data_IF_945583802306
#
_entry.id   IF_945583802306
#
_cell.length_a   1.000
_cell.length_b   1.000
_cell.length_c   1.000
_cell.angle_alpha   90.00
_cell.angle_beta   90.00
_cell.angle_gamma   90.00
#
_symmetry.space_group_name_H-M   'P 1'
#
loop_
_entity.id
_entity.type
_entity.pdbx_description
1 polymer ?
#
# COMPACT_ATOMS: atom_id res chain seq x y z
N UNK A 1 -25.79 56.54 -26.50
CA UNK A 1 -25.10 57.59 -27.06
C UNK A 1 -23.43 57.37 -26.20
N UNK A 2 -22.72 56.55 -27.13
CA UNK A 2 -21.40 56.33 -27.82
C UNK A 2 -20.88 57.41 -27.31
N UNK A 3 -19.02 57.31 -27.23
CA UNK A 3 -17.95 57.58 -27.97
C UNK A 3 -16.79 56.72 -26.64
N UNK A 4 -16.26 55.77 -27.20
CA UNK A 4 -14.95 55.50 -28.25
C UNK A 4 -13.77 55.47 -26.82
N UNK A 5 -13.01 54.55 -27.22
CA UNK A 5 -11.24 54.88 -26.75
C UNK A 5 -10.50 54.94 -27.66
N UNK A 6 -9.05 55.12 -27.63
CA UNK A 6 -8.68 54.36 -28.80
C UNK A 6 -7.35 53.85 -28.63
N UNK A 7 -7.60 52.71 -29.35
CA UNK A 7 -6.35 51.39 -29.85
C UNK A 7 -5.05 52.21 -30.23
N UNK A 8 -3.85 51.71 -30.15
CA UNK A 8 -2.36 51.71 -31.02
C UNK A 8 -1.69 50.76 -29.90
N UNK A 9 -0.88 49.76 -30.28
CA UNK A 9 -0.85 48.71 -31.99
C UNK A 9 0.92 49.24 -32.10
N UNK A 10 1.73 48.01 -32.22
CA UNK A 10 2.66 47.78 -33.12
C UNK A 10 3.73 48.16 -32.14
N UNK A 11 4.99 47.07 -31.77
CA UNK A 11 5.56 46.11 -33.12
C UNK A 11 6.45 45.46 -32.28
N UNK A 12 6.66 44.34 -33.22
CA UNK A 12 7.21 43.03 -33.17
C UNK A 12 8.68 42.99 -33.92
N UNK A 13 9.70 42.51 -33.91
CA UNK A 13 11.14 41.62 -33.89
C UNK A 13 11.79 40.48 -33.24
N UNK A 14 11.82 39.79 -33.22
CA UNK A 14 12.68 38.95 -33.94
C UNK A 14 13.94 38.81 -34.34
N UNK A 15 13.89 37.25 -33.90
CA UNK A 15 15.27 37.02 -34.36
C UNK A 15 16.54 36.84 -33.33
N UNK A 16 18.09 36.45 -33.10
CA UNK A 16 17.67 34.60 -33.06
C UNK A 16 18.79 34.10 -32.44
N UNK A 17 18.51 32.31 -32.16
CA UNK A 17 19.83 32.23 -31.84
C UNK A 17 20.99 31.52 -30.64
N UNK A 18 20.97 30.79 -30.26
CA UNK A 18 21.53 29.96 -29.09
C UNK A 18 21.52 28.95 -28.57
N UNK A 19 21.49 27.75 -29.19
CA UNK A 19 21.24 26.37 -29.09
C UNK A 19 21.99 25.91 -27.66
N UNK A 20 21.59 25.62 -26.24
CA UNK A 20 22.29 24.59 -26.07
C UNK A 20 21.54 23.39 -25.44
N UNK A 21 21.74 22.78 -26.36
CA UNK A 21 20.86 21.40 -25.99
C UNK A 21 21.07 20.79 -24.68
N UNK A 22 20.15 20.96 -24.03
CA UNK A 22 20.33 20.24 -22.20
C UNK A 22 19.56 18.63 -22.76
N UNK A 23 20.43 17.33 -22.93
CA UNK A 23 19.43 16.14 -23.38
C UNK A 23 18.78 16.24 -22.32
N UNK A 24 17.70 15.80 -22.55
CA UNK A 24 15.97 15.78 -21.23
C UNK A 24 17.05 14.27 -21.30
N UNK A 25 16.77 13.60 -20.18
CA UNK A 25 17.22 12.17 -19.93
C UNK A 25 15.71 11.69 -20.27
N UNK A 26 15.03 10.73 -20.66
CA UNK A 26 13.39 10.30 -20.60
C UNK A 26 13.01 9.79 -19.55
N UNK A 27 12.07 10.42 -19.07
CA UNK A 27 10.75 10.13 -18.03
C UNK A 27 10.43 8.50 -18.05
N UNK A 28 11.03 7.87 -16.75
CA UNK A 28 10.40 6.26 -16.92
C UNK A 28 8.96 6.17 -17.22
N UNK A 29 8.22 5.51 -17.92
CA UNK A 29 7.00 4.94 -17.86
C UNK A 29 5.58 5.18 -16.68
N UNK A 30 4.85 6.15 -16.46
CA UNK A 30 4.04 5.76 -15.54
C UNK A 30 2.53 4.75 -15.19
N UNK A 31 2.82 3.41 -15.60
CA UNK A 31 1.87 2.66 -15.63
C UNK A 31 1.98 1.28 -14.87
N UNK A 32 3.19 1.05 -14.67
CA UNK A 32 3.66 -0.43 -13.88
C UNK A 32 3.37 -0.71 -12.02
N UNK A 33 2.50 0.49 -11.77
CA UNK A 33 3.21 0.96 -10.02
C UNK A 33 2.58 -0.02 -9.17
N UNK A 34 2.01 -1.17 -9.34
CA UNK A 34 1.20 -1.71 -8.14
C UNK A 34 1.30 -3.53 -9.03
N UNK A 35 2.06 -4.00 -9.76
CA UNK A 35 2.58 -5.20 -10.22
C UNK A 35 4.17 -5.48 -9.12
N UNK A 36 3.85 -5.83 -8.19
CA UNK A 36 5.09 -6.54 -7.33
C UNK A 36 6.30 -5.39 -7.11
N UNK A 37 5.63 -4.45 -6.16
CA UNK A 37 6.63 -3.68 -5.91
C UNK A 37 7.72 -3.88 -5.21
N UNK A 38 9.18 -5.07 -5.16
CA UNK A 38 10.14 -5.18 -5.06
C UNK A 38 10.74 -3.79 -4.95
N UNK A 39 10.80 -3.59 -3.16
CA UNK A 39 11.63 -2.58 -2.86
C UNK A 39 13.05 -3.19 -2.38
N UNK A 40 14.09 -3.69 -3.08
CA UNK A 40 14.43 -4.71 -2.94
C UNK A 40 15.70 -4.17 -1.76
N UNK A 41 15.69 -5.25 -0.64
CA UNK A 41 16.67 -5.86 0.16
C UNK A 41 17.95 -6.06 -0.73
N UNK A 42 19.02 -5.68 -0.44
CA UNK A 42 20.47 -5.67 -0.68
C UNK A 42 20.70 -7.44 -0.76
N UNK A 43 21.56 -7.93 -1.79
CA UNK A 43 21.39 -9.23 -1.64
C UNK A 43 22.32 -9.71 -0.92
N UNK A 44 22.31 -10.12 0.26
CA UNK A 44 23.48 -10.73 1.05
C UNK A 44 23.77 -11.83 0.75
N UNK A 45 24.98 -13.04 0.70
CA UNK A 45 25.01 -13.68 -0.08
C UNK A 45 24.47 -14.93 0.68
N UNK A 46 23.93 -16.03 -0.37
CA UNK A 46 22.69 -17.11 0.50
C UNK A 46 23.34 -17.59 1.50
N UNK A 47 23.58 -17.67 2.88
CA UNK A 47 23.86 -18.49 3.52
C UNK A 47 22.49 -19.17 4.34
N UNK A 48 22.92 -20.07 4.51
CA UNK A 48 21.80 -21.87 4.59
C UNK A 48 21.82 -21.83 5.95
N UNK A 49 20.70 -21.06 6.77
CA UNK A 49 20.84 -21.20 8.64
C UNK A 49 21.50 -20.07 9.05
N UNK A 50 21.20 -19.30 9.26
CA UNK A 50 21.47 -17.87 10.35
C UNK A 50 20.46 -18.45 11.74
N UNK A 51 21.12 -18.92 12.35
CA UNK A 51 20.51 -19.34 13.64
C UNK A 51 19.15 -18.20 13.95
N UNK A 52 18.10 -18.19 14.42
CA UNK A 52 17.26 -17.41 15.04
C UNK A 52 17.29 -17.39 16.35
N UNK A 53 16.86 -15.82 17.13
CA UNK A 53 16.72 -16.01 18.46
C UNK A 53 16.32 -16.94 19.40
N UNK A 54 15.44 -17.76 18.60
CA UNK A 54 15.04 -19.28 19.15
C UNK A 54 15.74 -20.48 19.09
N UNK A 55 16.84 -20.29 18.22
CA UNK A 55 17.13 -21.80 17.73
C UNK A 55 17.79 -22.41 18.90
N UNK A 56 19.47 -21.19 19.24
CA UNK A 56 20.35 -21.31 20.25
C UNK A 56 20.79 -20.22 21.01
N UNK A 57 21.43 -20.02 21.75
CA UNK A 57 22.59 -19.07 22.35
C UNK A 57 23.70 -18.65 21.14
N UNK A 58 23.72 -18.89 20.04
CA UNK A 58 24.15 -18.19 19.19
C UNK A 58 23.69 -17.65 18.47
N UNK A 59 22.16 -18.04 18.23
CA UNK A 59 21.16 -17.14 17.26
C UNK A 59 20.97 -15.50 18.14
N UNK A 60 20.94 -15.65 19.89
CA UNK A 60 20.84 -14.52 20.66
C UNK A 60 22.21 -13.56 20.40
N UNK A 61 23.38 -14.10 20.32
CA UNK A 61 24.80 -14.12 20.39
C UNK A 61 24.64 -12.85 18.63
N UNK A 62 24.57 -13.33 17.74
CA UNK A 62 24.36 -13.31 16.28
C UNK A 62 23.51 -11.98 16.12
N UNK A 63 22.16 -12.15 16.83
CA UNK A 63 21.49 -11.01 17.03
C UNK A 63 21.68 -9.67 17.39
N UNK A 64 22.44 -9.93 18.44
CA UNK A 64 23.22 -8.81 19.65
C UNK A 64 24.02 -7.99 18.44
N UNK A 65 25.14 -9.00 17.79
CA UNK A 65 26.32 -8.36 17.04
C UNK A 65 25.66 -7.85 15.96
N UNK A 66 24.09 -8.24 15.35
CA UNK A 66 23.59 -7.41 14.21
C UNK A 66 23.23 -6.09 14.82
N UNK A 67 22.78 -5.90 16.49
CA UNK A 67 22.19 -4.69 16.38
C UNK A 67 23.52 -4.18 16.96
N UNK A 68 24.91 -4.33 17.53
CA UNK A 68 25.51 -3.25 17.77
C UNK A 68 26.28 -2.75 16.50
N UNK A 69 26.99 -4.14 15.53
CA UNK A 69 27.37 -3.38 14.17
C UNK A 69 26.55 -2.63 13.71
N UNK A 70 25.36 -2.41 13.33
CA UNK A 70 23.98 -1.57 12.78
C UNK A 70 24.07 -0.30 13.50
N UNK A 71 24.72 0.33 15.01
CA UNK A 71 24.34 1.21 15.65
C UNK A 71 24.26 2.37 14.49
N UNK A 72 25.37 2.60 13.37
CA UNK A 72 25.80 3.86 12.76
C UNK A 72 24.06 3.95 11.65
N UNK A 73 23.59 2.70 11.23
CA UNK A 73 22.24 2.53 10.74
C UNK A 73 21.21 3.85 11.33
N UNK A 74 21.12 2.89 12.88
CA UNK A 74 20.57 3.75 14.05
C UNK A 74 20.71 4.91 13.66
N UNK A 75 21.66 5.63 13.69
CA UNK A 75 21.78 7.12 13.99
C UNK A 75 21.73 8.18 12.14
N UNK A 76 21.64 6.64 11.20
CA UNK A 76 20.99 6.92 10.20
C UNK A 76 19.98 7.46 9.82
N UNK A 77 19.07 6.21 10.64
CA UNK A 77 17.76 6.26 10.85
C UNK A 77 16.84 7.62 12.09
N UNK A 78 17.53 8.19 12.92
CA UNK A 78 17.37 9.03 13.46
C UNK A 78 17.60 10.81 12.30
N UNK A 79 18.91 10.50 12.02
CA UNK A 79 18.51 12.04 11.07
C UNK A 79 17.87 11.94 10.04
N UNK A 80 17.24 10.76 9.20
CA UNK A 80 16.43 10.45 8.06
C UNK A 80 15.38 10.77 8.58
N UNK A 81 14.74 10.84 9.72
CA UNK A 81 13.46 11.07 10.37
C UNK A 81 12.26 9.85 10.00
N UNK A 82 13.10 8.56 10.05
CA UNK A 82 12.31 7.57 10.34
C UNK A 82 11.37 7.37 11.51
N UNK A 83 11.62 7.68 12.34
CA UNK A 83 10.85 7.77 13.77
C UNK A 83 10.13 9.34 13.56
N UNK A 84 8.94 8.94 14.29
CA UNK A 84 8.19 10.44 14.78
C UNK A 84 9.13 11.11 15.50
N UNK A 85 9.22 12.31 15.18
CA UNK A 85 9.69 13.49 16.57
C UNK A 85 9.46 13.70 18.17
N UNK A 86 8.14 13.02 18.34
CA UNK A 86 7.74 12.85 19.65
C UNK A 86 8.37 11.39 20.21
N UNK A 87 8.74 10.69 19.72
CA UNK A 87 9.18 9.64 19.86
C UNK A 87 10.06 9.19 21.16
N UNK A 88 10.31 8.72 21.99
CA UNK A 88 11.26 8.52 22.85
C UNK A 88 12.64 7.77 22.37
N UNK A 89 13.67 8.17 22.58
CA UNK A 89 15.13 7.44 21.34
C UNK A 89 15.11 5.83 21.79
N UNK A 90 14.54 5.51 22.82
CA UNK A 90 14.44 4.04 23.51
C UNK A 90 13.13 3.13 22.44
N UNK A 91 12.25 3.91 22.69
CA UNK A 91 11.15 3.09 22.05
C UNK A 91 11.92 2.74 20.22
N UNK A 92 12.36 4.29 19.84
CA UNK A 92 13.09 4.21 18.10
C UNK A 92 13.96 3.02 18.15
N UNK A 93 15.12 2.90 19.42
CA UNK A 93 16.01 1.90 19.32
C UNK A 93 15.29 0.77 19.60
N UNK A 94 14.14 0.82 20.16
CA UNK A 94 13.51 -0.71 20.03
C UNK A 94 13.18 -1.49 18.73
N UNK A 95 12.63 -0.17 18.27
CA UNK A 95 11.67 -0.49 16.53
C UNK A 95 12.97 -1.11 15.95
N UNK A 96 14.72 -0.63 16.07
CA UNK A 96 15.56 -0.15 14.90
C UNK A 96 15.61 -2.39 15.62
N UNK A 97 15.80 -2.87 16.47
CA UNK A 97 16.05 -4.07 16.80
C UNK A 97 15.25 -5.02 16.64
N UNK A 98 13.79 -4.71 16.99
CA UNK A 98 13.54 -5.46 15.92
C UNK A 98 13.58 -5.37 14.50
N UNK A 99 13.96 -4.63 13.56
CA UNK A 99 14.14 -5.03 12.49
C UNK A 99 15.51 -5.41 12.28
N UNK A 100 16.08 -5.69 12.91
CA UNK A 100 17.12 -6.99 13.49
C UNK A 100 17.06 -8.49 13.03
N UNK A 101 15.88 -8.68 13.53
CA UNK A 101 15.15 -9.91 13.90
C UNK A 101 15.42 -10.87 12.68
N UNK A 102 15.11 -10.44 11.50
CA UNK A 102 15.24 -11.57 10.30
C UNK A 102 16.52 -11.67 9.98
N UNK A 103 17.52 -13.12 10.51
CA UNK A 103 18.68 -13.17 9.61
C UNK A 103 19.23 -13.50 8.54
N UNK A 104 18.28 -13.84 7.44
CA UNK A 104 18.29 -13.51 6.24
C UNK A 104 18.20 -12.49 5.50
N UNK A 105 17.22 -11.40 5.58
CA UNK A 105 16.65 -10.14 5.20
C UNK A 105 17.03 -9.40 5.76
N UNK A 106 17.77 -8.40 5.12
CA UNK A 106 17.78 -7.14 5.57
C UNK A 106 16.64 -5.70 5.33
N UNK A 107 16.04 -5.58 6.10
CA UNK A 107 15.18 -3.78 6.34
C UNK A 107 15.81 -2.27 6.28
N UNK A 108 16.08 -1.63 5.05
CA UNK A 108 16.36 -0.16 4.99
C UNK A 108 15.22 0.13 5.34
N UNK A 109 14.91 0.62 6.66
CA UNK A 109 13.63 1.50 6.94
C UNK A 109 13.71 2.86 6.13
N UNK A 110 14.41 3.35 5.56
CA UNK A 110 14.63 4.42 5.29
C UNK A 110 13.98 4.15 3.77
N UNK A 111 14.61 3.29 2.85
CA UNK A 111 14.00 2.75 1.34
C UNK A 111 12.48 2.43 1.58
N UNK A 112 12.41 1.78 2.38
CA UNK A 112 10.51 1.09 2.88
C UNK A 112 9.87 2.44 3.04
N UNK A 113 10.52 3.21 3.52
CA UNK A 113 9.26 4.43 4.43
C UNK A 113 9.36 5.37 2.80
N UNK A 114 10.24 5.69 1.83
CA UNK A 114 9.94 6.01 0.77
C UNK A 114 8.97 5.11 0.10
N UNK A 115 9.09 4.15 -0.04
CA UNK A 115 8.46 2.82 -0.79
C UNK A 115 7.04 2.96 -0.35
N UNK A 116 6.67 3.11 1.09
CA UNK A 116 5.37 3.06 1.58
C UNK A 116 4.53 4.60 1.26
N UNK A 117 5.46 5.57 1.95
CA UNK A 117 4.69 6.95 0.47
C UNK A 117 4.15 6.74 -0.47
N UNK A 118 4.64 6.28 -1.37
CA UNK A 118 4.24 6.15 -2.77
C UNK A 118 2.94 5.11 -3.06
N UNK A 119 3.69 4.10 -1.79
CA UNK A 119 2.21 3.45 -1.85
C UNK A 119 0.91 3.67 -1.06
N UNK A 120 0.99 4.32 -0.37
CA UNK A 120 0.11 5.08 0.29
C UNK A 120 -0.32 6.44 -0.80
N UNK A 121 -0.02 7.37 -1.51
CA UNK A 121 -0.24 7.88 -2.23
C UNK A 121 -0.94 7.83 -3.34
N UNK A 122 -0.84 6.84 -3.81
CA UNK A 122 -0.88 5.48 -4.83
C UNK A 122 -2.62 5.49 -4.56
N UNK A 123 -2.38 4.48 -3.38
CA UNK A 123 -3.82 4.53 -2.79
C UNK A 123 -4.90 5.03 -2.56
N UNK A 124 -4.16 6.04 -1.59
CA UNK A 124 -5.16 7.52 -1.52
C UNK A 124 -5.74 8.09 -2.84
N UNK A 125 -4.80 8.43 -3.67
CA UNK A 125 -5.46 9.36 -5.17
C UNK A 125 -6.17 7.89 -5.87
N UNK A 126 -6.08 6.63 -5.58
CA UNK A 126 -7.06 5.53 -6.81
C UNK A 126 -7.99 5.84 -5.78
N UNK A 127 -8.05 5.58 -4.75
CA UNK A 127 -9.26 5.43 -3.95
C UNK A 127 -10.28 6.44 -3.80
N UNK A 128 -10.04 7.78 -3.69
CA UNK A 128 -10.46 9.12 -4.45
C UNK A 128 -10.94 9.04 -5.75
N UNK A 129 -10.28 8.33 -6.67
CA UNK A 129 -10.64 8.43 -7.98
C UNK A 129 -12.33 8.09 -8.57
N UNK A 130 -12.17 8.98 -9.52
CA UNK A 130 -13.82 8.92 -10.07
C UNK A 130 -13.85 7.91 -10.08
N UNK A 131 -13.09 7.08 -10.93
CA UNK A 131 -13.45 5.45 -11.42
C UNK A 131 -13.83 4.72 -10.37
N UNK A 132 -12.74 4.84 -9.09
CA UNK A 132 -12.86 3.74 -8.06
C UNK A 132 -14.21 3.92 -7.72
N UNK A 133 -14.73 5.48 -7.20
CA UNK A 133 -15.75 5.32 -6.45
C UNK A 133 -17.25 4.90 -7.33
N UNK A 134 -16.69 4.89 -8.82
CA UNK A 134 -18.27 4.08 -9.87
C UNK A 134 -18.09 2.84 -9.45
N UNK A 135 -17.21 2.15 -9.38
CA UNK A 135 -16.89 0.67 -9.05
C UNK A 135 -17.34 0.67 -7.91
N UNK A 136 -16.60 1.22 -6.80
CA UNK A 136 -17.26 0.75 -5.44
C UNK A 136 -18.94 0.95 -5.15
N UNK A 137 -19.81 1.93 -6.01
CA UNK A 137 -21.00 2.28 -5.67
C UNK A 137 -21.53 1.36 -6.62
N UNK A 138 -20.99 0.69 -7.20
CA UNK A 138 -21.59 -0.75 -8.37
C UNK A 138 -21.81 0.17 -9.59
N UNK A 139 -21.70 1.38 -9.96
CA UNK A 139 -22.31 1.64 -11.77
C UNK A 139 -21.81 1.43 -12.47
N UNK A 140 -20.25 0.78 -12.18
CA UNK A 140 -19.53 0.08 -12.86
C UNK A 140 -19.00 -1.21 -12.85
N UNK A 141 -19.04 -1.80 -13.32
CA UNK A 141 -18.66 -3.79 -13.02
C UNK A 141 -17.12 -4.08 -13.07
N UNK A 142 -16.35 -3.42 -13.36
CA UNK A 142 -14.20 -3.22 -13.67
C UNK A 142 -14.09 -1.93 -13.68
N UNK A 143 -13.00 -1.93 -13.38
CA UNK A 143 -12.11 -0.99 -13.19
C UNK A 143 -10.72 -1.20 -13.17
N UNK A 144 -10.05 -0.62 -13.96
CA UNK A 144 -8.39 -0.72 -13.88
C UNK A 144 -7.79 -0.03 -12.57
N UNK A 145 -8.64 0.63 -12.06
CA UNK A 145 -8.37 1.48 -10.42
C UNK A 145 -8.13 0.56 -9.71
N UNK A 146 -9.79 -0.58 -9.72
CA UNK A 146 -9.80 -1.43 -9.04
C UNK A 146 -8.91 -2.09 -8.68
N UNK A 147 -8.56 -2.96 -10.00
CA UNK A 147 -7.55 -3.80 -10.43
C UNK A 147 -5.96 -3.98 -9.62
N UNK A 148 -5.70 -2.30 -9.70
CA UNK A 148 -4.10 -1.61 -9.66
C UNK A 148 -4.20 -1.94 -8.15
N UNK A 149 -5.32 -1.94 -7.18
CA UNK A 149 -6.26 -1.44 -6.04
C UNK A 149 -5.63 -2.80 -5.29
N UNK A 150 -6.25 -3.80 -5.60
CA UNK A 150 -6.21 -5.48 -5.58
C UNK A 150 -4.75 -5.76 -5.55
N UNK A 151 -3.99 -5.49 -6.12
CA UNK A 151 -2.46 -5.81 -6.65
C UNK A 151 -1.73 -5.72 -5.24
N UNK A 152 -1.99 -4.27 -4.73
CA UNK A 152 -1.20 -4.00 -3.34
C UNK A 152 -2.11 -3.94 -2.27
N UNK A 153 -3.12 -4.30 -2.21
CA UNK A 153 -3.63 -4.52 -0.84
C UNK A 153 -4.29 -5.83 -0.49
N UNK A 154 -4.26 -6.27 0.67
CA UNK A 154 -4.79 -7.30 1.47
C UNK A 154 -6.37 -7.51 0.26
N UNK A 155 -6.78 -8.38 0.55
CA UNK A 155 -8.35 -8.60 0.38
C UNK A 155 -9.53 -7.95 1.09
N UNK A 156 -8.90 -7.76 2.66
CA UNK A 156 -9.78 -7.19 3.57
C UNK A 156 -9.64 -5.59 3.22
N UNK A 157 -8.34 -5.95 3.02
CA UNK A 157 -8.35 -4.24 3.02
C UNK A 157 -8.94 -3.03 2.16
N UNK A 158 -9.12 -3.84 0.57
CA UNK A 158 -9.34 -3.85 -0.57
C UNK A 158 -11.44 -3.68 -0.23
N UNK A 159 -11.58 -4.39 0.75
CA UNK A 159 -12.88 -4.99 1.14
C UNK A 159 -13.40 -3.67 1.51
N UNK A 160 -12.44 -3.23 3.02
CA UNK A 160 -12.84 -2.15 4.12
C UNK A 160 -12.71 -0.61 2.85
N UNK A 161 -11.53 -0.60 2.00
CA UNK A 161 -12.09 0.87 1.02
C UNK A 161 -12.99 1.17 0.56
N UNK A 162 -13.79 -0.02 -0.22
CA UNK A 162 -14.91 -0.53 -1.11
C UNK A 162 -16.23 0.14 -0.24
N UNK A 163 -15.85 -1.01 1.11
CA UNK A 163 -17.15 -0.09 2.15
C UNK A 163 -17.25 1.30 2.26
N UNK A 164 -15.88 1.66 2.38
CA UNK A 164 -15.88 3.49 2.48
C UNK A 164 -16.61 3.93 1.64
N UNK A 165 -16.14 3.61 0.46
CA UNK A 165 -16.19 4.49 -0.65
C UNK A 165 -17.49 4.19 -0.89
N UNK A 166 -18.70 3.02 -0.62
CA UNK A 166 -20.02 2.84 -1.18
C UNK A 166 -20.86 3.67 0.02
N UNK A 167 -20.29 3.75 0.98
CA UNK A 167 -20.97 4.25 2.29
C UNK A 167 -21.09 6.16 1.95
N UNK A 168 -19.84 6.69 2.01
CA UNK A 168 -19.72 7.60 1.63
C UNK A 168 -20.58 8.24 0.02
N UNK A 169 -20.97 7.42 -1.23
CA UNK A 169 -21.55 7.59 -2.09
C UNK A 169 -22.85 7.75 -1.66
N UNK A 170 -23.42 6.98 -0.64
CA UNK A 170 -24.73 7.21 -0.50
C UNK A 170 -25.26 8.82 0.34
N UNK A 171 -24.51 9.30 0.58
CA UNK A 171 -24.73 10.72 1.15
C UNK A 171 -24.65 11.39 0.17
N UNK A 172 -24.88 11.30 -1.10
CA UNK A 172 -24.73 11.93 -2.70
C UNK A 172 -23.97 13.21 -1.81
N UNK A 173 -22.95 13.44 -1.35
CA UNK A 173 -22.23 14.45 -1.50
C UNK A 173 -20.95 13.49 -2.54
N UNK A 174 -20.14 14.08 -3.30
CA UNK A 174 -18.95 13.83 -4.07
C UNK A 174 -17.45 14.27 -3.82
N UNK A 175 -16.42 13.40 -3.15
CA UNK A 175 -15.62 13.90 -2.84
C UNK A 175 -14.39 13.80 -3.19
N UNK A 176 -13.80 14.81 -4.47
CA UNK A 176 -12.56 14.43 -5.43
C UNK A 176 -11.58 15.30 -4.82
N UNK A 177 -10.46 14.23 -4.07
CA UNK A 177 -9.24 14.68 -4.29
C UNK A 177 -8.16 15.23 -4.88
N UNK A 178 -8.16 16.83 -5.22
CA UNK A 178 -7.62 17.84 -5.84
C UNK A 178 -5.91 17.84 -5.09
N UNK A 179 -5.30 17.67 -4.04
CA UNK A 179 -4.01 17.49 -3.89
C UNK A 179 -4.23 16.86 -2.43
N UNK A 180 -3.15 16.09 -2.09
CA UNK A 180 -2.68 15.28 -1.23
C UNK A 180 -1.08 15.70 -1.09
N UNK A 181 -0.48 16.40 0.18
CA UNK A 181 0.46 16.54 1.07
C UNK A 181 0.78 15.68 1.70
N UNK A 182 2.07 15.57 2.23
CA UNK A 182 2.71 14.11 3.06
C UNK A 182 3.64 15.67 3.87
N UNK A 183 2.86 15.67 5.39
CA UNK A 183 3.81 15.99 5.90
C UNK A 183 4.61 15.49 7.51
N UNK A 184 4.28 14.40 7.08
CA UNK A 184 5.18 12.83 7.70
C UNK A 184 5.00 11.81 7.54
N UNK A 185 6.50 10.91 7.27
CA UNK A 185 6.27 9.55 7.58
C UNK A 185 6.99 8.71 7.90
N UNK A 186 6.25 7.70 8.95
CA UNK A 186 7.40 7.04 10.23
C UNK A 186 7.01 6.26 10.53
N UNK A 187 8.05 5.11 11.01
CA UNK A 187 7.63 3.68 10.96
C UNK A 187 7.28 4.24 12.61
N UNK A 188 6.46 3.48 13.04
CA UNK A 188 5.49 3.44 14.59
C UNK A 188 5.36 1.86 14.94
N UNK A 189 5.51 0.68 14.38
CA UNK A 189 5.39 -0.33 14.53
C UNK A 189 6.00 -1.53 13.98
N UNK A 190 6.63 -3.08 14.45
CA UNK A 190 7.46 -3.57 14.07
C UNK A 190 7.16 -5.21 14.71
N UNK A 191 6.87 -6.11 13.49
CA UNK A 191 5.94 -6.89 14.47
C UNK A 191 6.76 -8.16 13.50
N UNK A 192 7.35 -9.44 14.12
CA UNK A 192 7.93 -10.40 13.30
C UNK A 192 7.45 -11.72 14.12
N UNK A 193 7.03 -12.56 13.17
CA UNK A 193 6.49 -13.98 13.39
C UNK A 193 7.05 -14.54 12.47
N UNK A 194 7.04 -16.04 13.19
CA UNK A 194 7.48 -17.83 12.99
C UNK A 194 6.30 -18.14 12.77
N UNK A 195 5.96 -18.70 11.50
CA UNK A 195 4.90 -19.68 11.13
C UNK A 195 5.33 -20.49 10.36
N UNK A 196 4.67 -21.91 10.73
CA UNK A 196 4.83 -22.70 9.52
C UNK A 196 3.76 -22.42 8.13
N UNK A 197 4.20 -22.80 7.03
CA UNK A 197 4.25 -22.51 5.59
C UNK A 197 2.79 -23.53 5.70
N UNK A 198 1.92 -24.43 6.38
CA UNK A 198 0.57 -25.09 7.04
C UNK A 198 -0.16 -23.54 7.66
N UNK A 199 0.60 -22.84 8.29
CA UNK A 199 -0.25 -22.13 9.36
C UNK A 199 -0.75 -20.84 8.37
N UNK A 200 0.21 -20.55 7.81
CA UNK A 200 0.13 -19.50 6.41
C UNK A 200 -0.92 -19.63 5.33
N UNK A 201 -1.11 -21.07 4.70
CA UNK A 201 -2.03 -21.63 4.04
C UNK A 201 -3.39 -21.47 4.69
N UNK A 202 -3.44 -21.93 5.97
CA UNK A 202 -4.63 -22.20 6.65
C UNK A 202 -5.18 -20.66 7.03
N UNK A 203 -4.42 -20.03 7.27
CA UNK A 203 -5.19 -18.20 7.46
C UNK A 203 -5.42 -17.62 6.08
N UNK A 204 -4.86 -17.99 5.00
CA UNK A 204 -5.28 -17.47 4.06
C UNK A 204 -6.61 -18.12 3.55
N UNK A 205 -6.67 -19.82 3.83
CA UNK A 205 -7.98 -20.34 3.13
C UNK A 205 -8.91 -19.92 3.99
N UNK A 206 -9.14 -19.52 5.36
CA UNK A 206 -9.88 -18.86 6.21
C UNK A 206 -10.41 -17.37 6.08
N UNK A 207 -9.41 -16.45 5.46
CA UNK A 207 -9.60 -15.44 4.66
C UNK A 207 -10.87 -15.63 3.33
N UNK A 208 -9.97 -17.10 2.55
CA UNK A 208 -10.40 -16.96 1.01
C UNK A 208 -12.01 -17.50 1.63
N UNK A 209 -12.32 -18.16 2.16
CA UNK A 209 -13.13 -18.72 2.69
C UNK A 209 -14.68 -17.98 3.16
N UNK A 210 -14.14 -16.74 4.52
CA UNK A 210 -14.79 -15.83 4.81
C UNK A 210 -15.40 -14.80 3.60
N UNK A 211 -14.92 -14.30 3.08
CA UNK A 211 -14.73 -13.77 1.72
C UNK A 211 -15.87 -14.38 0.55
N UNK A 212 -15.98 -15.59 0.41
CA UNK A 212 -16.44 -16.37 -0.88
C UNK A 212 -17.95 -16.22 0.63
N UNK A 213 -18.22 -16.70 0.97
CA UNK A 213 -19.32 -16.30 2.48
C UNK A 213 -19.79 -14.91 2.37
N UNK A 214 -19.10 -13.84 2.21
CA UNK A 214 -20.10 -12.44 2.17
C UNK A 214 -20.59 -12.38 0.91
N UNK A 215 -19.63 -12.87 -0.24
CA UNK A 215 -20.13 -12.73 -1.40
C UNK A 215 -21.61 -13.92 -1.64
N UNK A 216 -21.52 -14.68 -0.75
CA UNK A 216 -22.55 -15.63 -1.24
C UNK A 216 -23.68 -14.99 -0.32
N UNK A 217 -23.67 -14.37 0.93
CA UNK A 217 -24.87 -13.40 1.66
C UNK A 217 -25.04 -12.56 1.03
N UNK A 218 -24.76 -11.80 0.35
CA UNK A 218 -24.96 -10.51 -0.43
C UNK A 218 -25.39 -10.76 -1.96
N UNK A 219 -25.69 -12.01 -2.83
CA UNK A 219 -26.19 -12.85 -3.41
C UNK A 219 -27.67 -12.78 -3.02
N UNK A 220 -27.68 -13.35 -1.92
CA UNK A 220 -29.20 -14.09 -1.51
C UNK A 220 -29.41 -12.78 -0.56
N UNK A 221 -29.30 -11.77 0.00
CA UNK A 221 -29.81 -10.67 -0.17
C UNK A 221 -30.26 -9.56 -0.94
N UNK A 222 -30.01 -9.99 -2.12
CA UNK A 222 -30.28 -9.40 -3.25
C UNK A 222 -31.41 -9.76 -3.71
N UNK A 223 -31.50 -11.56 -3.88
CA UNK A 223 -32.37 -12.42 -4.33
C UNK A 223 -33.25 -12.06 -3.20
N UNK A 224 -33.42 -11.95 -2.35
CA UNK A 224 -34.65 -12.02 -1.13
C UNK A 224 -35.49 -10.14 -1.59
N UNK A 225 -34.33 -9.33 -1.78
CA UNK A 225 -34.86 -7.94 -2.05
C UNK A 225 -35.58 -7.60 -3.14
N UNK A 226 -35.52 -8.34 -4.42
CA UNK A 226 -36.00 -8.25 -5.68
C UNK A 226 -35.25 -6.90 -6.24
N UNK A 227 -34.23 -6.37 -5.86
CA UNK A 227 -33.14 -5.92 -6.17
C UNK A 227 -32.47 -6.70 -7.72
N UNK A 228 -32.53 -5.72 -8.67
CA UNK A 228 -32.01 -6.35 -10.36
C UNK A 228 -29.92 -6.09 -9.92
N UNK A 229 -29.75 -7.45 -9.49
CA UNK A 229 -28.19 -7.98 -9.43
C UNK A 229 -28.02 -7.43 -11.49
N UNK A 230 -27.10 -6.22 -11.40
CA UNK A 230 -26.60 -6.42 -12.31
C UNK A 230 -25.80 -7.60 -12.97
N UNK A 231 -26.25 -8.56 -13.94
CA UNK A 231 -25.55 -9.84 -14.28
C UNK A 231 -24.14 -9.32 -14.31
N UNK A 232 -23.66 -9.63 -13.20
CA UNK A 232 -21.93 -9.88 -13.38
C UNK A 232 -22.01 -10.97 -14.79
N UNK A 233 -20.54 -10.75 -15.55
CA UNK A 233 -20.69 -11.75 -16.49
C UNK A 233 -20.22 -12.96 -15.89
N UNK A 234 -20.63 -14.15 -16.68
CA UNK A 234 -20.36 -15.60 -16.31
C UNK A 234 -18.94 -15.33 -15.84
N UNK A 235 -18.51 -16.21 -15.20
CA UNK A 235 -17.03 -16.80 -14.91
C UNK A 235 -16.13 -17.86 -15.74
N UNK A 236 -15.99 -17.57 -16.74
CA UNK A 236 -14.93 -18.41 -17.25
C UNK A 236 -13.60 -17.17 -17.88
N UNK A 237 -12.37 -17.32 -16.45
CA UNK A 237 -11.63 -18.18 -16.29
C UNK A 237 -11.94 -18.47 -14.93
N UNK A 238 -12.87 -18.37 -13.73
CA UNK A 238 -12.43 -17.87 -13.09
C UNK A 238 -12.39 -19.44 -12.02
N UNK A 239 -13.24 -20.38 -12.48
CA UNK A 239 -13.03 -22.01 -12.07
C UNK A 239 -12.02 -22.35 -12.15
N UNK A 240 -11.42 -22.27 -12.94
CA UNK A 240 -9.73 -22.95 -13.23
C UNK A 240 -8.55 -21.68 -12.46
N UNK A 241 -8.93 -20.92 -11.94
CA UNK A 241 -7.72 -19.84 -11.47
C UNK A 241 -8.44 -20.35 -9.93
N UNK A 242 -9.46 -20.42 -9.54
CA UNK A 242 -9.64 -21.21 -8.03
C UNK A 242 -9.64 -22.62 -7.76
N UNK A 243 -9.74 -23.13 -9.21
CA UNK A 243 -9.18 -24.51 -8.19
C UNK A 243 -7.53 -24.89 -8.64
N UNK A 244 -6.42 -23.82 -9.07
CA UNK A 244 -4.63 -23.64 -8.82
C UNK A 244 -4.88 -22.67 -7.55
N UNK A 245 -6.06 -22.28 -6.89
CA UNK A 245 -5.57 -21.23 -5.92
C UNK A 245 -5.80 -22.20 -4.56
N UNK A 246 -6.83 -22.73 -4.98
CA UNK A 246 -7.24 -24.12 -3.92
C UNK A 246 -6.29 -25.12 -3.80
N UNK A 247 -5.47 -25.82 -4.63
CA UNK A 247 -4.30 -26.77 -5.16
C UNK A 247 -3.34 -25.89 -3.98
N UNK A 248 -2.85 -24.58 -4.56
CA UNK A 248 -1.77 -23.72 -3.87
C UNK A 248 -2.19 -23.80 -2.29
N UNK A 249 -3.37 -23.42 -1.66
CA UNK A 249 -3.91 -23.68 -0.52
C UNK A 249 -3.79 -25.31 0.24
N UNK A 250 -4.02 -26.15 -0.47
CA UNK A 250 -3.44 -27.35 -0.35
C UNK A 250 -2.35 -27.36 0.72
N UNK A 251 -2.86 -28.05 2.45
CA UNK A 251 -1.89 -27.80 3.39
C UNK A 251 -1.36 -29.64 2.89
N UNK A 252 0.19 -29.51 2.59
CA UNK A 252 0.81 -31.10 2.52
C UNK A 252 1.42 -31.31 4.06
N UNK A 253 1.63 -32.44 4.11
CA UNK A 253 2.28 -32.59 5.67
C UNK A 253 3.80 -32.10 5.80
N UNK A 254 4.49 -31.84 4.85
CA UNK A 254 5.17 -30.84 4.60
C UNK A 254 5.59 -29.46 4.80
N UNK A 255 4.17 -28.81 4.73
CA UNK A 255 4.05 -27.21 5.05
C UNK A 255 4.33 -27.28 6.31
N UNK A 256 4.39 -28.02 7.26
CA UNK A 256 3.87 -28.05 8.83
C UNK A 256 6.10 -27.42 9.42
N UNK A 257 6.44 -28.40 8.25
CA UNK A 257 7.89 -28.75 8.72
C UNK A 257 8.64 -27.57 7.97
N UNK A 258 7.97 -26.44 6.74
CA UNK A 258 8.83 -25.37 6.43
C UNK A 258 8.44 -24.16 6.88
N UNK A 259 9.50 -23.41 6.94
CA UNK A 259 9.18 -22.57 8.52
C UNK A 259 9.07 -21.16 7.77
N UNK A 260 8.43 -20.23 7.54
CA UNK A 260 7.96 -19.14 7.19
C UNK A 260 8.39 -17.88 7.87
N UNK A 261 8.92 -16.96 8.02
CA UNK A 261 9.16 -15.46 8.54
C UNK A 261 8.28 -14.65 7.88
N UNK A 262 7.23 -13.73 8.77
CA UNK A 262 6.46 -12.62 8.16
C UNK A 262 7.19 -11.77 9.46
N UNK A 263 7.09 -10.35 8.49
CA UNK A 263 6.99 -9.25 8.81
C UNK A 263 6.14 -8.35 8.82
N UNK A 264 5.58 -7.76 9.77
CA UNK A 264 4.71 -6.56 9.34
C UNK A 264 5.01 -4.74 9.80
N UNK A 265 5.06 -3.89 9.28
CA UNK A 265 5.77 -2.99 9.50
C UNK A 265 3.82 -2.30 10.14
N UNK A 266 4.21 -1.03 10.81
CA UNK A 266 2.83 0.09 10.66
C UNK A 266 3.68 1.29 11.20
N UNK A 267 3.18 2.27 9.78
CA UNK A 267 4.04 3.30 9.17
C UNK A 267 2.84 3.91 9.23
N UNK A 268 2.75 5.34 10.42
CA UNK A 268 1.96 6.11 10.25
C UNK A 268 2.59 7.40 9.38
N UNK A 269 1.62 8.21 8.78
CA UNK A 269 1.22 8.69 7.83
C UNK A 269 0.52 9.88 8.41
N UNK A 270 1.03 10.99 7.98
CA UNK A 270 0.41 12.37 7.87
C UNK A 270 0.51 13.03 6.77
N UNK A 271 -0.73 13.53 6.95
CA UNK A 271 -1.20 14.22 5.50
C UNK A 271 -2.10 15.16 5.36
N UNK A 272 -1.92 15.96 4.12
CA UNK A 272 -3.22 17.61 4.38
C UNK A 272 -3.74 16.84 3.29
N UNK A 273 -5.16 16.67 3.05
CA UNK A 273 -6.18 16.23 2.19
C UNK A 273 -6.55 17.53 1.73
N UNK A 274 -6.73 18.00 0.33
CA UNK A 274 -7.86 19.10 -0.05
C UNK A 274 -8.68 18.25 -0.83
N UNK A 275 -9.59 18.51 -0.15
CA UNK A 275 -10.74 17.41 -1.09
C UNK A 275 -11.83 18.53 -1.82
N UNK A 276 -11.92 18.54 -2.61
CA UNK A 276 -13.31 19.61 -3.59
C UNK A 276 -14.83 18.28 -3.16
N UNK A 277 -15.37 19.35 -2.80
CA UNK A 277 -16.95 18.62 -1.94
C UNK A 277 -17.57 19.31 -3.18
N UNK A 278 -18.46 18.31 -3.60
CA UNK A 278 -19.89 18.88 -4.66
C UNK A 278 -21.05 18.20 -3.58
N UNK A 279 -21.66 19.09 -3.05
CA UNK A 279 -22.98 18.71 -1.94
C UNK A 279 -23.98 19.00 -2.69
N UNK A 280 -25.01 17.96 -2.59
CA UNK A 280 -26.39 17.93 -3.70
C UNK A 280 -26.94 19.41 -3.74
N UNK A 281 -26.68 20.20 -2.96
CA UNK A 281 -27.17 21.40 -3.06
C UNK A 281 -26.68 22.60 -3.81
N UNK A 282 -25.73 21.96 -4.98
CA UNK A 282 -24.79 22.72 -6.16
C UNK A 282 -23.74 23.61 -5.14
N UNK A 283 -23.24 23.48 -3.82
CA UNK A 283 -22.12 24.43 -3.18
C UNK A 283 -20.98 23.52 -3.39
N UNK A 284 -20.09 23.85 -4.55
CA UNK A 284 -18.64 23.58 -4.50
C UNK A 284 -18.09 24.16 -3.63
N UNK A 285 -17.09 23.44 -2.76
CA UNK A 285 -16.61 23.64 -1.57
C UNK A 285 -15.04 23.08 -1.49
N UNK A 286 -13.96 23.66 -1.14
CA UNK A 286 -12.50 23.57 -0.81
C UNK A 286 -12.53 23.17 0.41
N UNK A 287 -11.95 21.78 0.97
CA UNK A 287 -12.25 21.09 2.27
C UNK A 287 -10.30 21.36 2.41
N UNK A 288 -9.54 21.75 3.29
CA UNK A 288 -8.54 21.62 3.68
C UNK A 288 -8.64 20.75 4.68
N UNK A 289 -7.54 19.27 4.94
CA UNK A 289 -8.23 18.76 5.97
C UNK A 289 -7.35 17.96 6.48
N UNK A 290 -6.47 17.89 7.96
CA UNK A 290 -5.00 17.38 8.48
C UNK A 290 -5.75 15.92 8.48
N UNK A 291 -5.24 14.75 8.37
CA UNK A 291 -5.16 13.47 8.37
C UNK A 291 -3.70 12.72 8.79
N UNK A 292 -4.32 11.75 9.44
CA UNK A 292 -3.18 10.90 10.33
C UNK A 292 -3.70 9.43 10.71
N UNK A 293 -3.14 8.35 9.96
CA UNK A 293 -3.65 7.45 9.77
C UNK A 293 -2.06 6.26 9.83
N UNK A 294 -2.68 5.14 10.03
CA UNK A 294 -1.46 4.26 10.83
C UNK A 294 -2.10 3.17 9.51
N UNK A 295 -0.93 2.81 8.90
CA UNK A 295 -0.78 1.76 7.44
C UNK A 295 -0.27 0.38 7.95
N UNK A 296 -0.11 -0.27 7.61
CA UNK A 296 0.40 -1.83 8.30
C UNK A 296 0.37 -2.51 6.80
N UNK A 297 1.40 -2.57 6.40
CA UNK A 297 2.48 -3.35 5.60
C UNK A 297 3.06 -4.44 6.34
N UNK A 298 2.76 -5.52 5.16
CA UNK A 298 3.33 -7.06 5.73
C UNK A 298 3.92 -7.83 4.05
N UNK A 299 4.77 -8.38 5.00
CA UNK A 299 5.58 -9.51 3.70
C UNK A 299 6.07 -10.63 3.80
N UNK A 300 6.54 -11.60 3.86
CA UNK A 300 7.23 -12.88 4.03
C UNK A 300 8.97 -12.69 4.17
N UNK A 301 9.71 -12.40 4.80
CA UNK A 301 11.30 -12.29 4.78
C UNK A 301 12.12 -13.62 5.34
N UNK A 302 11.63 -14.27 5.20
CA UNK A 302 12.27 -16.13 5.20
C UNK A 302 13.46 -15.82 4.06
N UNK A 303 13.75 -15.42 2.92
CA UNK A 303 14.17 -14.99 2.10
C UNK A 303 14.41 -13.72 1.31
N UNK A 304 15.34 -12.77 1.09
CA UNK A 304 15.58 -11.50 0.67
C UNK A 304 14.77 -11.76 -0.85
N UNK A 305 14.65 -12.62 -1.63
CA UNK A 305 13.62 -12.80 -2.91
C UNK A 305 12.47 -12.55 -2.74
N UNK A 306 11.69 -13.40 -1.70
CA UNK A 306 10.41 -13.26 -1.43
C UNK A 306 9.67 -12.13 -0.38
N UNK A 307 10.64 -11.03 -0.76
CA UNK A 307 10.02 -9.77 -0.06
C UNK A 307 8.83 -8.78 -1.07
N UNK A 308 8.21 -9.21 -0.77
CA UNK A 308 6.98 -8.36 -1.31
C UNK A 308 5.70 -7.93 -0.70
N UNK A 309 5.99 -6.45 -0.13
CA UNK A 309 5.20 -5.68 0.33
C UNK A 309 3.50 -5.66 -0.20
N UNK A 310 2.84 -5.62 1.12
CA UNK A 310 1.52 -5.66 0.90
C UNK A 310 0.83 -4.76 1.94
N UNK A 311 -0.19 -3.92 1.63
CA UNK A 311 -0.63 -2.63 2.29
C UNK A 311 -2.03 -4.16 3.21
N UNK A 312 -2.05 -4.30 4.30
CA UNK A 312 -2.88 -5.34 5.25
C UNK A 312 -4.39 -4.64 5.67
N UNK A 313 -3.83 -3.49 6.33
CA UNK A 313 -4.67 -2.43 6.99
C UNK A 313 -4.35 -1.03 7.12
N UNK A 314 -5.58 -0.19 7.10
CA UNK A 314 -5.52 1.49 7.82
C UNK A 314 -6.38 1.67 8.82
N UNK A 315 -5.76 2.11 9.80
CA UNK A 315 -6.29 2.28 10.80
C UNK A 315 -6.29 3.44 11.34
#
# INVERSE_FOLDING_TARGET
MLRRGPARAVAAAARASGSRSVLLAPRPSRLQALGAVQFSSTPSPPTPGKPTIFDSLDGLSQYYSRCVERIPVFERYEQQGVFPPSSPRFSNFFLFTKLQLPPATEIDAVEFLDGARFACDLAMNTMYSREFVNFASGAIAASPAAELLQRGLSRECFNAFLFAMNESSKSGNTFDLAQLDFNGVYLVGVEWEHLSLAELKAEKKVAQLTAQAEVMAEQKAAQLTGRKVAARPEPEPEAAAAETLDLRLAIEPSDYQTKIQRMRLDVRVETKEHLAVRTADGQDQTIARDSTAVWRFESVVTTPDDVDWQIVSVI
#
